data_IF_944696447732
#
_entry.id   IF_944696447732
#
_cell.length_a   1.000
_cell.length_b   1.000
_cell.length_c   1.000
_cell.angle_alpha   90.00
_cell.angle_beta   90.00
_cell.angle_gamma   90.00
#
_symmetry.space_group_name_H-M   'P 1'
#
loop_
_entity.id
_entity.type
_entity.pdbx_description
1 polymer ?
#
# COMPACT_ATOMS: atom_id res chain seq x y z
N UNK A 1 -23.51 2.74 -7.07
CA UNK A 1 -23.19 1.28 -7.93
C UNK A 1 -23.67 0.22 -7.49
N UNK A 2 -24.88 -0.74 -7.78
CA UNK A 2 -25.22 -1.99 -6.84
C UNK A 2 -24.55 -3.10 -6.67
N UNK A 3 -24.37 -3.67 -5.59
CA UNK A 3 -23.64 -4.57 -5.00
C UNK A 3 -23.20 -5.57 -6.06
N UNK A 4 -24.19 -5.99 -6.85
CA UNK A 4 -24.10 -6.67 -8.33
C UNK A 4 -22.68 -6.99 -9.03
N UNK A 5 -21.97 -5.65 -9.13
CA UNK A 5 -21.14 -5.69 -10.02
C UNK A 5 -19.91 -6.28 -9.21
N UNK A 6 -19.49 -5.91 -7.78
CA UNK A 6 -18.60 -6.21 -7.05
C UNK A 6 -18.84 -7.61 -6.93
N UNK A 7 -19.68 -8.49 -7.11
CA UNK A 7 -19.73 -10.18 -6.98
C UNK A 7 -18.75 -11.02 -7.73
N UNK A 8 -18.19 -10.75 -8.79
CA UNK A 8 -17.55 -11.59 -10.04
C UNK A 8 -15.81 -11.74 -9.48
N UNK A 9 -15.72 -11.02 -8.73
CA UNK A 9 -13.73 -11.09 -8.85
C UNK A 9 -13.51 -11.78 -7.25
N UNK A 10 -12.47 -12.86 -7.88
CA UNK A 10 -11.84 -13.65 -6.61
C UNK A 10 -11.63 -12.93 -5.51
N UNK A 11 -11.74 -13.00 -4.51
CA UNK A 11 -11.30 -11.71 -3.22
C UNK A 11 -9.66 -12.25 -3.07
N UNK A 12 -9.52 -10.99 -2.57
CA UNK A 12 -8.11 -10.85 -2.83
C UNK A 12 -7.22 -11.74 -1.91
N UNK A 13 -6.00 -11.81 -2.74
CA UNK A 13 -5.53 -12.90 -1.75
C UNK A 13 -4.43 -12.33 -1.30
N UNK A 14 -4.85 -12.13 0.54
CA UNK A 14 -4.32 -11.56 1.59
C UNK A 14 -4.14 -12.25 2.60
N UNK A 15 -3.25 -12.40 3.27
CA UNK A 15 -3.15 -13.16 4.83
C UNK A 15 -4.31 -12.13 5.88
N UNK A 16 -4.40 -12.74 7.18
CA UNK A 16 -5.11 -11.93 7.91
C UNK A 16 -3.86 -10.45 8.49
N UNK A 17 -2.97 -11.14 8.64
CA UNK A 17 -2.02 -9.95 9.06
C UNK A 17 -1.95 -8.91 8.16
N UNK A 18 -1.38 -9.18 6.76
CA UNK A 18 -1.53 -8.17 5.80
C UNK A 18 -2.53 -7.70 5.33
N UNK A 19 -3.66 -8.19 5.70
CA UNK A 19 -5.10 -7.55 5.35
C UNK A 19 -4.95 -6.46 7.24
N UNK A 20 -4.54 -6.70 8.19
CA UNK A 20 -4.91 -5.16 9.06
C UNK A 20 -3.29 -4.40 8.76
N UNK A 21 -2.51 -4.56 8.37
CA UNK A 21 -1.33 -3.56 7.99
C UNK A 21 -1.62 -2.55 7.19
N UNK A 22 -3.28 -3.21 6.53
CA UNK A 22 -3.62 -2.04 5.17
C UNK A 22 -4.70 -1.18 5.73
N UNK A 23 -5.77 -2.28 6.81
CA UNK A 23 -7.02 -1.94 7.47
C UNK A 23 -7.84 -2.27 6.14
N UNK A 24 -7.48 -3.31 5.36
CA UNK A 24 -8.45 -4.02 4.59
C UNK A 24 -9.20 -4.71 5.54
N UNK A 25 -10.70 -4.90 5.08
CA UNK A 25 -11.80 -5.83 5.27
C UNK A 25 -12.18 -7.04 4.41
N UNK A 26 -11.62 -7.94 4.61
CA UNK A 26 -11.92 -8.47 3.59
C UNK A 26 -13.75 -9.16 3.20
N UNK A 27 -14.85 -8.76 4.04
CA UNK A 27 -15.79 -9.28 4.13
C UNK A 27 -16.65 -8.09 3.11
N UNK A 28 -16.29 -7.00 3.24
CA UNK A 28 -16.48 -6.08 2.54
C UNK A 28 -16.04 -5.39 1.85
N UNK A 29 -14.83 -5.96 1.30
CA UNK A 29 -13.57 -5.86 0.04
C UNK A 29 -13.34 -4.36 -0.01
N UNK A 30 -12.91 -3.38 1.17
CA UNK A 30 -13.08 -2.47 1.79
C UNK A 30 -11.78 -2.08 2.44
N UNK A 31 -11.10 -1.36 2.49
CA UNK A 31 -10.31 -0.33 3.61
C UNK A 31 -11.02 0.80 4.65
N UNK A 32 -10.28 0.64 5.88
CA UNK A 32 -11.01 1.64 6.60
C UNK A 32 -10.28 2.77 6.88
N UNK A 33 -9.39 3.54 5.66
CA UNK A 33 -9.13 4.77 5.50
C UNK A 33 -9.39 4.64 3.82
N UNK A 34 -10.52 5.38 3.58
CA UNK A 34 -10.10 5.62 1.58
C UNK A 34 -8.98 7.01 1.44
N UNK A 35 -8.99 6.72 -0.11
CA UNK A 35 -8.38 7.76 -0.32
C UNK A 35 -8.70 8.65 -0.51
N UNK A 36 -7.80 9.93 -0.29
CA UNK A 36 -7.90 11.43 -0.20
C UNK A 36 -9.57 11.64 0.82
N UNK A 37 -9.03 11.15 1.77
CA UNK A 37 -10.18 11.16 2.91
C UNK A 37 -10.58 12.78 3.09
N UNK A 38 -9.64 13.48 2.93
CA UNK A 38 -9.92 15.09 3.33
C UNK A 38 -10.80 15.75 1.97
N UNK A 39 -11.40 15.14 1.01
CA UNK A 39 -11.90 15.68 0.24
C UNK A 39 -13.33 15.76 0.75
N UNK A 40 -13.56 15.73 1.71
CA UNK A 40 -14.79 16.08 2.48
C UNK A 40 -14.92 17.25 2.87
N UNK A 41 -13.80 17.96 3.51
CA UNK A 41 -13.49 19.06 4.12
C UNK A 41 -13.63 20.28 3.26
N UNK A 42 -13.73 20.32 1.87
CA UNK A 42 -13.95 20.78 0.74
C UNK A 42 -15.57 21.35 0.57
N UNK A 43 -15.92 19.63 0.88
CA UNK A 43 -17.57 20.30 1.72
C UNK A 43 -18.21 20.56 2.79
N UNK A 44 -17.47 20.77 3.51
CA UNK A 44 -17.98 20.48 5.02
C UNK A 44 -18.46 21.78 5.63
N UNK A 45 -17.79 22.97 5.18
CA UNK A 45 -18.30 24.48 5.29
C UNK A 45 -19.46 24.94 4.48
N UNK A 46 -19.48 24.14 3.54
CA UNK A 46 -20.45 24.54 2.48
C UNK A 46 -21.60 24.76 2.77
N UNK A 47 -22.59 25.97 2.65
CA UNK A 47 -24.06 26.26 2.89
C UNK A 47 -24.28 27.55 1.92
N UNK A 48 -25.24 26.79 1.75
CA UNK A 48 -26.81 28.02 0.81
C UNK A 48 -27.12 29.24 1.44
N UNK A 49 -27.16 29.92 1.22
CA UNK A 49 -27.38 30.77 2.03
C UNK A 49 -29.09 31.88 0.68
N UNK A 50 -29.47 32.44 1.27
CA UNK A 50 -30.65 32.95 0.79
C UNK A 50 -30.42 34.57 -0.28
N UNK A 51 -29.03 35.14 0.57
CA UNK A 51 -28.53 36.26 -0.39
C UNK A 51 -27.62 36.03 -0.86
N UNK A 52 -27.07 34.44 -1.16
CA UNK A 52 -25.87 34.41 -2.13
C UNK A 52 -26.16 34.83 -3.71
N UNK A 53 -25.50 35.16 -4.19
CA UNK A 53 -25.79 35.94 -5.38
C UNK A 53 -25.01 35.00 -6.50
N UNK A 54 -24.73 34.94 -8.10
CA UNK A 54 -24.83 34.83 -9.07
C UNK A 54 -23.34 33.85 -8.80
N UNK A 55 -22.19 34.98 -8.26
CA UNK A 55 -20.78 34.19 -8.26
C UNK A 55 -21.06 33.40 -6.75
N UNK A 56 -21.29 33.66 -5.92
CA UNK A 56 -21.46 32.86 -4.77
C UNK A 56 -21.69 31.71 -5.21
N UNK A 57 -23.07 31.23 -5.80
CA UNK A 57 -23.28 29.91 -6.09
C UNK A 57 -22.79 29.15 -6.77
N UNK A 58 -21.61 30.26 -7.97
CA UNK A 58 -20.87 29.76 -9.27
C UNK A 58 -19.66 28.64 -8.39
N UNK A 59 -19.54 29.40 -7.57
CA UNK A 59 -17.97 28.99 -6.72
C UNK A 59 -18.29 27.93 -5.64
N UNK A 60 -19.80 27.97 -4.49
CA UNK A 60 -19.99 26.62 -4.66
C UNK A 60 -20.27 25.83 -5.34
N UNK A 61 -20.64 25.31 -6.66
CA UNK A 61 -20.91 24.89 -7.36
C UNK A 61 -19.53 24.36 -7.73
N UNK A 62 -18.59 24.85 -8.35
CA UNK A 62 -17.23 24.46 -8.58
C UNK A 62 -16.65 23.88 -7.28
N UNK A 63 -16.65 24.03 -5.78
CA UNK A 63 -16.17 23.41 -5.20
C UNK A 63 -16.57 21.97 -4.72
N UNK A 64 -17.74 21.99 -5.30
CA UNK A 64 -18.98 20.66 -5.32
C UNK A 64 -18.33 19.85 -6.86
N UNK A 65 -18.00 20.66 -7.59
CA UNK A 65 -17.77 19.09 -8.72
C UNK A 65 -15.84 19.06 -8.76
N UNK A 66 -15.09 20.08 -7.90
CA UNK A 66 -14.10 19.55 -7.25
C UNK A 66 -13.84 18.27 -6.65
N UNK A 67 -14.95 17.83 -5.67
CA UNK A 67 -15.12 17.28 -4.80
C UNK A 67 -15.44 15.56 -5.89
N UNK A 68 -16.25 15.82 -6.30
CA UNK A 68 -16.96 14.87 -7.08
C UNK A 68 -15.93 14.09 -8.28
N UNK A 69 -15.13 15.29 -8.61
CA UNK A 69 -13.73 14.48 -9.72
C UNK A 69 -12.85 13.94 -8.44
N UNK A 70 -12.84 14.44 -7.27
CA UNK A 70 -11.91 13.44 -5.87
C UNK A 70 -12.49 12.33 -6.04
N UNK A 71 -13.72 12.00 -5.75
CA UNK A 71 -14.37 11.16 -5.00
C UNK A 71 -14.57 9.70 -6.41
N UNK A 72 -14.59 10.48 -7.52
CA UNK A 72 -14.77 9.39 -9.02
C UNK A 72 -13.40 8.58 -9.46
N UNK A 73 -11.89 9.65 -8.92
CA UNK A 73 -10.86 9.09 -8.73
C UNK A 73 -10.81 7.86 -7.59
N UNK A 74 -10.96 8.51 -6.34
CA UNK A 74 -11.00 7.50 -5.33
C UNK A 74 -11.57 6.50 -5.47
N UNK A 75 -12.71 5.92 -6.21
CA UNK A 75 -13.52 5.19 -7.37
C UNK A 75 -12.93 4.09 -7.96
N UNK A 76 -12.49 5.14 -8.83
CA UNK A 76 -11.45 4.32 -9.88
C UNK A 76 -9.91 3.58 -9.58
N UNK A 77 -9.48 4.51 -8.28
CA UNK A 77 -8.56 3.51 -7.51
C UNK A 77 -9.31 2.38 -6.97
N UNK A 78 -10.02 2.33 -6.45
CA UNK A 78 -10.41 1.22 -5.76
C UNK A 78 -10.69 -0.08 -6.78
N UNK A 79 -11.39 0.50 -7.32
CA UNK A 79 -11.26 -0.38 -8.75
C UNK A 79 -10.32 -0.93 -9.30
N UNK A 80 -9.31 0.02 -9.87
CA UNK A 80 -7.81 -0.68 -10.37
C UNK A 80 -6.89 -1.76 -9.03
N UNK A 81 -6.92 -1.35 -7.59
CA UNK A 81 -6.54 -2.33 -6.58
C UNK A 81 -7.25 -3.93 -6.91
N UNK A 82 -8.33 -3.69 -6.94
CA UNK A 82 -9.18 -4.91 -7.24
C UNK A 82 -8.84 -5.60 -8.03
N UNK A 83 -9.43 -5.11 -9.32
CA UNK A 83 -8.91 -5.65 -11.02
C UNK A 83 -7.32 -6.29 -11.02
N UNK A 84 -6.49 -5.77 -10.18
CA UNK A 84 -5.44 -5.83 -10.99
C UNK A 84 -4.93 -6.35 -9.64
N UNK A 85 -5.59 -7.07 -8.80
CA UNK A 85 -4.81 -7.97 -7.14
C UNK A 85 -3.85 -7.22 -6.73
N UNK A 86 -3.72 -6.00 -6.60
CA UNK A 86 -2.41 -4.80 -6.50
C UNK A 86 -2.08 -5.30 -5.44
N UNK A 87 -2.91 -5.41 -4.21
CA UNK A 87 -2.25 -5.61 -2.87
C UNK A 87 -1.69 -7.43 -2.91
N UNK A 88 -2.22 -8.56 -3.84
CA UNK A 88 -1.89 -9.31 -3.18
C UNK A 88 -0.23 -9.31 -4.14
N UNK A 89 0.17 -8.83 -5.61
CA UNK A 89 1.22 -8.39 -5.98
C UNK A 89 2.79 -8.00 -5.05
N UNK A 90 1.81 -6.85 -3.94
CA UNK A 90 2.57 -6.03 -3.28
C UNK A 90 3.29 -6.79 -2.23
N UNK A 91 2.70 -7.79 -1.37
CA UNK A 91 2.73 -8.67 -0.62
C UNK A 91 4.02 -9.40 -1.27
N UNK A 92 3.19 -10.29 -2.04
CA UNK A 92 4.26 -11.13 -2.85
C UNK A 92 5.57 -10.83 -3.44
N UNK A 93 5.78 -9.75 -4.05
CA UNK A 93 7.08 -9.16 -4.13
C UNK A 93 8.25 -8.72 -3.30
N UNK A 94 7.06 -8.12 -2.29
CA UNK A 94 7.64 -8.20 -0.51
C UNK A 94 8.51 -9.23 0.26
N UNK A 95 7.65 -10.73 0.17
CA UNK A 95 7.94 -12.07 -0.10
C UNK A 95 9.74 -12.43 -0.22
N UNK A 96 9.46 -12.30 -1.89
CA UNK A 96 10.12 -12.66 -2.72
C UNK A 96 11.45 -11.68 -2.18
N UNK A 97 11.48 -10.67 -2.06
CA UNK A 97 12.89 -9.94 -1.79
C UNK A 97 13.63 -10.62 -0.61
N UNK A 98 13.08 -10.59 0.42
CA UNK A 98 12.81 -11.37 1.54
C UNK A 98 13.85 -12.76 1.29
N UNK A 99 12.57 -13.45 0.70
CA UNK A 99 13.61 -14.98 0.63
C UNK A 99 15.09 -14.51 -0.52
N UNK A 100 15.14 -13.79 -1.51
CA UNK A 100 16.26 -13.59 -2.21
C UNK A 100 17.82 -12.73 -0.83
N UNK A 101 17.38 -12.28 -0.34
CA UNK A 101 17.87 -12.18 0.75
C UNK A 101 18.32 -12.64 1.33
N UNK A 102 17.43 -13.31 2.35
CA UNK A 102 18.02 -15.01 3.26
C UNK A 102 18.44 -16.07 2.15
N UNK A 103 18.60 -15.75 1.06
CA UNK A 103 19.84 -16.85 0.28
C UNK A 103 20.77 -16.53 0.33
N UNK A 104 20.86 -15.49 -0.20
CA UNK A 104 22.56 -14.38 0.28
C UNK A 104 22.78 -14.40 1.39
N UNK A 105 21.82 -14.60 2.21
CA UNK A 105 22.58 -14.71 4.09
C UNK A 105 23.00 -15.66 4.20
N UNK A 106 22.19 -16.74 3.67
CA UNK A 106 22.71 -18.19 4.41
C UNK A 106 24.11 -18.60 3.22
N UNK A 107 24.27 -18.34 2.28
CA UNK A 107 25.23 -18.37 1.01
C UNK A 107 26.64 -17.65 1.69
N UNK A 108 26.18 -16.41 2.56
CA UNK A 108 27.41 -15.99 2.87
C UNK A 108 27.64 -16.13 4.47
N UNK A 109 26.84 -16.81 5.31
CA UNK A 109 27.06 -17.81 6.25
C UNK A 109 27.77 -18.89 5.91
N UNK A 110 27.60 -20.09 5.01
CA UNK A 110 28.08 -21.39 4.24
C UNK A 110 29.77 -20.44 3.80
N UNK A 111 29.82 -19.77 2.84
CA UNK A 111 31.28 -19.06 2.44
C UNK A 111 32.74 -18.78 3.53
N UNK A 112 31.69 -17.92 4.72
CA UNK A 112 32.76 -17.85 5.48
C UNK A 112 33.03 -19.15 6.95
N UNK A 113 32.32 -19.86 6.73
CA UNK A 113 32.32 -21.05 7.31
C UNK A 113 32.86 -21.86 6.87
N UNK A 114 32.80 -22.14 5.52
CA UNK A 114 33.91 -23.29 4.61
C UNK A 114 35.59 -22.50 4.67
N UNK A 115 35.56 -20.75 4.85
CA UNK A 115 36.87 -20.24 5.13
C UNK A 115 37.51 -20.52 6.37
N UNK A 116 36.32 -20.82 7.65
CA UNK A 116 37.02 -20.52 9.31
C UNK A 116 38.09 -21.74 9.41
N UNK A 117 38.43 -22.91 8.37
CA UNK A 117 40.08 -23.13 8.54
C UNK A 117 41.40 -21.93 8.27
N UNK A 118 40.98 -21.72 6.83
CA UNK A 118 42.09 -20.87 6.66
C UNK A 118 42.61 -19.48 7.45
N UNK A 119 41.63 -19.45 8.25
CA UNK A 119 41.96 -18.52 9.23
C UNK A 119 43.20 -18.40 10.00
N UNK A 120 43.58 -19.86 10.42
CA UNK A 120 44.79 -19.99 10.51
C UNK A 120 46.34 -19.86 10.07
N UNK A 121 46.39 -19.16 8.56
CA UNK A 121 46.86 -18.97 7.66
C UNK A 121 47.14 -17.24 7.74
N UNK A 122 46.30 -16.54 8.12
CA UNK A 122 46.30 -15.04 8.34
C UNK A 122 47.19 -14.86 9.39
N UNK A 123 47.74 -13.37 8.98
CA UNK A 123 48.81 -13.11 10.20
C UNK A 123 47.57 -12.43 11.11
N UNK A 124 48.65 -11.89 12.26
CA UNK A 124 47.79 -11.64 13.67
C UNK A 124 47.06 -10.21 12.85
N UNK A 125 47.60 -9.55 12.56
CA UNK A 125 46.77 -8.51 11.98
C UNK A 125 45.67 -8.57 11.16
N UNK A 126 45.69 -9.76 10.45
CA UNK A 126 45.12 -10.02 9.36
C UNK A 126 43.55 -10.50 9.38
N UNK A 127 44.02 -11.32 10.75
CA UNK A 127 42.77 -12.12 11.65
C UNK A 127 41.50 -10.81 12.07
N UNK A 128 41.62 -9.67 12.76
CA UNK A 128 40.89 -8.40 13.35
C UNK A 128 39.80 -8.70 12.24
N UNK A 129 39.92 -8.95 10.70
CA UNK A 129 38.74 -8.58 9.76
C UNK A 129 37.99 -9.73 9.26
N UNK A 130 38.38 -10.87 9.51
CA UNK A 130 37.79 -11.88 8.86
C UNK A 130 36.27 -12.77 10.29
N UNK A 131 36.84 -12.39 11.42
CA UNK A 131 35.43 -12.35 13.19
C UNK A 131 34.73 -11.31 12.73
N UNK A 132 34.23 -9.91 12.22
CA UNK A 132 33.41 -9.41 12.19
C UNK A 132 32.07 -9.23 10.87
#
# INVERSE_FOLDING_TARGET
LGPSAVSRLPSLAVSSDEAAQLGYMPNRDDFEREHDHEAEQLISTLALNPEDDELDVALKLSQVDIYTRRLRERTRRKRLVRDFQLVSVFFNNQRNKQKTLGKLAKEKKEFTERLRWTAQFYGRAEQAGVVA
#
